data_IF_617434242738
#
_entry.id   IF_617434242738
#
_cell.length_a   1.000
_cell.length_b   1.000
_cell.length_c   1.000
_cell.angle_alpha   90.00
_cell.angle_beta   90.00
_cell.angle_gamma   90.00
#
_symmetry.space_group_name_H-M   'P 1'
#
loop_
_entity.id
_entity.type
_entity.pdbx_description
1 polymer ?
#
# COMPACT_ATOMS: atom_id res chain seq x y z
N UNK A 1 11.36 5.94 4.11
CA UNK A 1 9.66 6.35 3.13
C UNK A 1 9.58 8.15 3.16
N UNK A 2 9.19 8.79 4.22
CA UNK A 2 9.28 9.93 3.71
C UNK A 2 10.36 10.50 2.83
N UNK A 3 11.49 10.49 3.01
CA UNK A 3 12.78 11.03 2.48
C UNK A 3 12.68 10.56 1.08
N UNK A 4 12.01 9.48 0.53
CA UNK A 4 11.73 9.10 -0.92
C UNK A 4 10.63 10.21 -1.47
N UNK A 5 9.20 10.23 -1.06
CA UNK A 5 8.46 10.74 -0.71
C UNK A 5 8.58 12.41 -1.06
N UNK A 6 9.84 12.82 -0.97
CA UNK A 6 10.12 14.64 -0.33
C UNK A 6 10.99 14.84 -1.75
N UNK A 7 11.76 13.38 -2.05
CA UNK A 7 12.40 13.81 -3.55
C UNK A 7 11.55 13.28 -4.68
N UNK A 8 10.30 13.13 -4.57
CA UNK A 8 9.74 13.15 -5.66
C UNK A 8 9.23 11.63 -6.80
N UNK A 9 9.90 10.55 -5.79
CA UNK A 9 9.52 9.14 -6.39
C UNK A 9 8.42 9.06 -6.68
N UNK A 10 7.89 8.41 -7.64
CA UNK A 10 6.82 8.19 -8.37
C UNK A 10 6.27 6.63 -7.67
N UNK A 11 5.32 7.10 -6.93
CA UNK A 11 4.18 6.12 -5.93
C UNK A 11 3.81 5.11 -6.52
N UNK A 12 3.37 5.61 -7.44
CA UNK A 12 2.38 4.33 -8.55
C UNK A 12 3.03 3.72 -9.64
N UNK A 13 4.22 3.54 -9.50
CA UNK A 13 5.12 3.10 -10.52
C UNK A 13 5.27 1.50 -10.30
N UNK A 14 4.69 0.29 -11.38
CA UNK A 14 4.41 -0.84 -11.07
C UNK A 14 5.96 -1.91 -11.65
N UNK A 15 6.53 -2.40 -10.59
CA UNK A 15 7.62 -3.09 -10.80
C UNK A 15 7.44 -4.63 -11.54
N UNK A 16 8.13 -5.28 -12.02
CA UNK A 16 8.50 -6.46 -13.02
C UNK A 16 7.78 -7.52 -11.64
N UNK A 17 7.49 -7.52 -10.90
CA UNK A 17 6.50 -8.22 -10.31
C UNK A 17 4.84 -7.63 -10.52
N UNK A 18 4.77 -6.54 -11.14
CA UNK A 18 3.41 -5.95 -11.07
C UNK A 18 2.59 -5.35 -9.89
N UNK A 19 3.58 -4.80 -8.87
CA UNK A 19 3.11 -4.06 -7.54
C UNK A 19 3.87 -2.58 -7.74
N UNK A 20 2.98 -2.38 -6.94
CA UNK A 20 3.43 -0.40 -6.20
C UNK A 20 3.82 -0.78 -4.89
N UNK A 21 4.59 0.63 -4.73
CA UNK A 21 5.06 0.68 -3.51
C UNK A 21 3.84 0.39 -2.76
N UNK A 22 2.71 0.65 -2.94
CA UNK A 22 2.10 0.54 -1.50
C UNK A 22 1.62 -0.83 -1.66
N UNK A 23 1.39 -1.71 -2.41
CA UNK A 23 0.83 -3.44 -2.45
C UNK A 23 2.26 -3.86 -2.14
N UNK A 24 3.36 -3.39 -2.42
CA UNK A 24 5.24 -3.81 -1.26
C UNK A 24 4.95 -3.59 -0.31
N UNK A 25 4.03 -2.66 0.47
CA UNK A 25 4.51 -2.58 1.89
C UNK A 25 3.29 -3.22 2.35
N UNK A 26 2.11 -4.14 1.65
CA UNK A 26 1.43 -4.70 2.28
C UNK A 26 1.77 -6.13 2.15
N UNK A 27 1.89 -6.65 1.38
CA UNK A 27 2.60 -8.12 0.49
C UNK A 27 3.59 -8.40 1.04
N UNK A 28 4.48 -7.65 1.44
CA UNK A 28 6.22 -8.37 2.12
C UNK A 28 5.92 -8.00 3.47
N UNK A 29 4.91 -7.18 4.29
CA UNK A 29 4.75 -6.90 5.35
C UNK A 29 4.54 -7.74 6.60
N UNK A 30 4.68 -7.74 7.69
CA UNK A 30 3.93 -8.67 9.40
C UNK A 30 2.87 -7.96 9.95
N UNK A 31 2.32 -6.87 9.12
CA UNK A 31 1.19 -6.24 9.28
C UNK A 31 1.37 -4.84 10.46
N UNK A 32 2.66 -5.40 11.01
CA UNK A 32 3.34 -4.30 12.28
C UNK A 32 3.07 -2.92 12.01
N UNK A 33 3.30 -2.32 13.56
CA UNK A 33 3.63 -0.85 13.29
C UNK A 33 3.95 0.01 12.48
N UNK A 34 5.98 -0.50 12.01
CA UNK A 34 5.99 0.19 11.18
C UNK A 34 5.64 0.35 9.52
N UNK A 35 5.05 -1.07 9.30
CA UNK A 35 4.37 -1.43 8.17
C UNK A 35 3.39 -0.38 7.87
N UNK A 36 2.18 -0.44 9.01
CA UNK A 36 1.19 0.44 9.01
C UNK A 36 1.57 2.09 9.00
N UNK A 37 2.56 2.71 9.57
CA UNK A 37 3.53 3.58 9.25
C UNK A 37 3.70 4.37 7.88
N UNK A 38 4.19 3.43 7.30
CA UNK A 38 4.80 3.52 5.52
C UNK A 38 3.49 3.46 5.14
N UNK A 39 2.40 2.27 5.44
CA UNK A 39 0.92 2.65 4.37
C UNK A 39 0.04 4.27 4.53
N UNK A 40 0.35 4.56 6.24
CA UNK A 40 0.00 6.11 6.39
C UNK A 40 0.63 7.28 5.23
N UNK A 41 1.66 6.91 5.46
CA UNK A 41 2.50 7.37 4.77
C UNK A 41 2.60 7.85 2.89
N UNK A 42 2.50 6.58 2.78
CA UNK A 42 1.97 6.27 1.10
C UNK A 42 0.50 7.09 0.54
N UNK A 43 0.07 6.82 1.82
CA UNK A 43 -1.41 7.28 2.09
C UNK A 43 -1.38 8.75 2.16
N UNK A 44 -0.76 9.30 3.01
CA UNK A 44 -1.13 10.75 2.88
C UNK A 44 0.01 11.45 1.86
N UNK A 45 0.82 10.77 0.51
CA UNK A 45 1.61 11.16 0.09
C UNK A 45 0.62 10.99 -1.59
N UNK A 46 -0.64 10.53 -1.60
CA UNK A 46 -1.55 10.31 -2.70
C UNK A 46 -1.29 9.18 -3.23
N UNK A 47 -0.48 8.30 -2.82
CA UNK A 47 -0.90 6.77 -3.89
C UNK A 47 -1.73 6.64 -4.31
N UNK A 48 -1.83 6.13 -5.67
CA UNK A 48 -3.10 5.53 -5.94
C UNK A 48 -3.50 4.12 -4.88
N UNK A 49 -4.84 4.20 -4.34
CA UNK A 49 -4.80 2.87 -3.29
C UNK A 49 -5.60 2.18 -3.87
N UNK A 50 -6.09 1.82 -5.56
CA UNK A 50 -7.10 0.79 -6.18
C UNK A 50 -6.30 0.08 -7.17
N UNK A 51 -4.91 0.32 -7.51
CA UNK A 51 -3.81 -0.51 -8.28
C UNK A 51 -3.62 -2.16 -8.25
N UNK A 52 -4.15 -2.72 -9.19
CA UNK A 52 -4.04 -4.09 -8.37
C UNK A 52 -2.76 -4.92 -8.71
N UNK A 53 -3.02 -6.06 -7.97
CA UNK A 53 -1.81 -7.25 -8.71
C UNK A 53 -2.18 -7.62 -10.18
N UNK A 54 -1.32 -8.89 -10.48
CA UNK A 54 -1.32 -9.19 -11.40
C UNK A 54 -2.68 -10.37 -11.12
N UNK A 55 -2.94 -10.47 -10.02
CA UNK A 55 -4.05 -11.37 -9.88
C UNK A 55 -5.40 -10.34 -9.80
N UNK A 56 -5.36 -9.79 -9.81
CA UNK A 56 -6.35 -8.29 -10.21
C UNK A 56 -6.69 -8.03 -8.57
N UNK A 57 -6.21 -8.00 -7.45
CA UNK A 57 -6.41 -7.75 -5.98
C UNK A 57 -6.09 -6.73 -5.59
N UNK A 58 -6.84 -5.98 -5.55
CA UNK A 58 -6.62 -4.34 -4.72
C UNK A 58 -5.69 -4.47 -3.56
N UNK A 59 -5.14 -3.13 -3.29
CA UNK A 59 -4.45 -3.32 -2.12
C UNK A 59 -5.28 -3.70 -0.43
N UNK A 60 -6.26 -3.34 -0.96
CA UNK A 60 -7.48 -3.51 0.40
C UNK A 60 -7.93 -4.89 0.46
N UNK A 61 -7.66 -5.30 -1.16
CA UNK A 61 -8.38 -7.12 -1.22
C UNK A 61 -7.35 -8.02 -0.17
N UNK A 62 -5.90 -7.23 -0.86
CA UNK A 62 -4.39 -8.45 -0.41
C UNK A 62 -4.13 -7.93 1.01
N UNK A 63 -4.38 -6.53 2.02
CA UNK A 63 -4.70 -6.62 3.21
C UNK A 63 -5.35 -7.40 4.11
N UNK A 64 -6.99 -7.47 3.67
CA UNK A 64 -7.77 -8.43 3.98
C UNK A 64 -7.38 -9.76 4.17
N UNK A 65 -7.08 -10.35 2.78
CA UNK A 65 -6.90 -11.67 2.69
C UNK A 65 -5.34 -12.32 3.54
N UNK A 66 -4.60 -11.45 3.68
CA UNK A 66 -3.43 -11.31 4.84
C UNK A 66 -3.93 -11.26 6.09
N UNK A 67 -5.07 -10.77 6.82
CA UNK A 67 -5.60 -10.29 8.27
C UNK A 67 -4.80 -9.39 8.93
N UNK A 68 -4.24 -7.92 7.98
CA UNK A 68 -3.78 -7.19 8.68
C UNK A 68 -4.25 -6.31 8.50
N UNK A 69 -5.45 -6.63 9.57
CA UNK A 69 -6.77 -5.25 9.23
C UNK A 69 -6.57 -4.00 10.25
N UNK A 70 -5.36 -4.03 10.86
CA UNK A 70 -4.99 -2.03 10.93
C UNK A 70 -4.79 -1.57 9.61
N UNK A 71 -3.90 -2.19 8.38
CA UNK A 71 -3.78 -2.11 7.27
C UNK A 71 -5.01 -1.84 6.87
N UNK A 72 -6.04 -3.00 6.37
CA UNK A 72 -6.87 -2.61 5.62
C UNK A 72 -8.11 -1.41 6.35
N UNK A 73 -8.46 -1.21 7.76
CA UNK A 73 -8.79 0.30 7.85
C UNK A 73 -8.12 1.41 7.72
N UNK A 74 -6.97 1.39 7.66
CA UNK A 74 -6.05 2.82 7.01
C UNK A 74 -6.42 2.59 5.43
N UNK A 75 -6.86 1.74 4.67
CA UNK A 75 -6.86 2.24 3.16
C UNK A 75 -8.32 2.46 3.24
N UNK A 76 -9.43 1.66 3.69
CA UNK A 76 -11.14 1.61 4.17
C UNK A 76 -11.36 3.01 4.05
N UNK A 77 -10.86 3.56 5.44
CA UNK A 77 -10.72 5.22 5.82
C UNK A 77 -9.80 6.22 4.65
N UNK A 78 -9.38 5.40 4.09
CA UNK A 78 -8.47 6.74 3.10
C UNK A 78 -9.54 6.26 1.61
N UNK A 79 -10.52 5.74 1.58
CA UNK A 79 -11.32 5.28 0.36
C UNK A 79 -11.25 4.22 -0.42
N UNK A 80 -10.15 3.79 -0.21
CA UNK A 80 -9.69 2.25 -1.39
C UNK A 80 -10.83 1.09 -1.23
N UNK A 81 -11.15 0.55 -2.39
CA UNK A 81 -11.94 -0.21 -2.95
C UNK A 81 -11.63 -1.71 -2.95
#
# INVERSE_FOLDING_TARGET
>A
MRLLIEAGVELDHVNHLGWTCLMEAIVLSDGGPAHQQIVAQLIAAGADLNLPDRAGLSPLQQAERRGQGAIAKLLRDAGAA
#
